data_IF_230078539190
#
_entry.id   IF_230078539190
#
_cell.length_a   1.000
_cell.length_b   1.000
_cell.length_c   1.000
_cell.angle_alpha   90.00
_cell.angle_beta   90.00
_cell.angle_gamma   90.00
#
_symmetry.space_group_name_H-M   'P 1'
#
loop_
_entity.id
_entity.type
_entity.pdbx_description
1 polymer ?
#
# COMPACT_ATOMS: atom_id res chain seq x y z
N UNK A 1 15.47 22.11 30.34
CA UNK A 1 15.00 22.56 28.80
C UNK A 1 14.41 21.18 28.39
N UNK A 2 12.98 21.58 28.37
CA UNK A 2 11.60 20.74 28.67
C UNK A 2 11.42 20.32 27.05
N UNK A 3 11.19 21.30 26.37
CA UNK A 3 10.36 21.89 25.20
C UNK A 3 10.99 20.94 24.01
N UNK A 4 12.05 20.57 24.14
CA UNK A 4 12.67 19.55 22.29
C UNK A 4 12.24 18.13 22.14
N UNK A 5 11.59 17.69 23.02
CA UNK A 5 11.46 16.10 22.71
C UNK A 5 10.06 16.31 21.86
N UNK A 6 8.66 16.54 22.11
CA UNK A 6 7.60 16.28 21.91
C UNK A 6 7.41 16.70 20.52
N UNK A 7 7.84 17.66 20.14
CA UNK A 7 7.50 18.83 18.83
C UNK A 7 8.80 17.65 17.70
N UNK A 8 10.13 17.09 18.06
CA UNK A 8 10.95 16.53 16.88
C UNK A 8 10.16 15.26 16.79
N UNK A 9 9.35 14.69 17.84
CA UNK A 9 8.25 13.49 17.69
C UNK A 9 7.42 13.68 16.97
N UNK A 10 6.63 14.98 16.77
CA UNK A 10 5.56 14.88 16.12
C UNK A 10 5.92 15.27 14.96
N UNK A 11 7.41 15.86 14.41
CA UNK A 11 7.98 15.98 13.07
C UNK A 11 8.17 14.38 12.41
N UNK A 12 8.52 14.11 13.70
CA UNK A 12 8.90 12.25 13.07
C UNK A 12 7.90 11.82 12.74
N UNK A 13 6.73 11.03 13.65
CA UNK A 13 5.53 11.10 12.92
C UNK A 13 5.01 11.88 12.03
N UNK A 14 5.10 13.00 11.60
CA UNK A 14 4.44 13.27 10.74
C UNK A 14 5.29 12.65 9.14
N UNK A 15 6.61 13.00 9.22
CA UNK A 15 7.35 12.06 8.47
C UNK A 15 6.95 10.54 7.94
N UNK A 16 6.58 9.76 8.96
CA UNK A 16 6.33 8.31 9.17
C UNK A 16 4.64 8.41 8.17
N UNK A 17 4.11 9.29 8.41
CA UNK A 17 2.76 9.15 7.85
C UNK A 17 2.76 9.74 6.41
N UNK A 18 3.27 10.29 6.46
CA UNK A 18 3.71 11.14 4.53
C UNK A 18 4.36 10.47 3.79
N UNK A 19 5.62 9.71 4.80
CA UNK A 19 6.08 8.09 3.75
C UNK A 19 4.95 7.35 3.78
N UNK A 20 4.64 6.39 4.81
CA UNK A 20 3.61 5.35 4.40
C UNK A 20 2.35 5.67 3.20
N UNK A 21 1.52 7.12 3.13
CA UNK A 21 0.81 7.41 2.47
C UNK A 21 1.41 7.73 1.01
N UNK A 22 2.54 7.81 0.77
CA UNK A 22 3.26 7.97 -0.66
C UNK A 22 3.40 6.24 -0.54
N UNK A 23 3.76 5.52 -0.44
CA UNK A 23 4.09 4.31 -0.15
C UNK A 23 3.15 3.43 -0.76
N UNK A 24 1.66 3.83 0.17
CA UNK A 24 0.20 3.37 -0.32
C UNK A 24 -0.29 3.49 -1.67
N UNK A 25 -0.02 5.07 -1.93
CA UNK A 25 -0.92 5.29 -3.25
C UNK A 25 0.38 4.59 -4.29
N UNK A 26 1.91 4.26 -4.37
CA UNK A 26 2.67 3.61 -5.25
C UNK A 26 2.10 2.72 -5.36
N UNK A 27 1.55 1.84 -4.21
CA UNK A 27 1.78 0.38 -4.24
C UNK A 27 -0.03 0.03 -4.54
N UNK A 28 -0.86 1.07 -4.25
CA UNK A 28 -2.40 1.13 -5.66
C UNK A 28 -2.16 1.16 -6.94
N UNK A 29 -0.99 1.86 -7.24
CA UNK A 29 -1.01 2.24 -8.59
C UNK A 29 0.08 0.90 -9.43
N UNK A 30 0.61 0.15 -8.38
CA UNK A 30 1.08 -1.12 -9.09
C UNK A 30 0.09 -2.25 -9.01
N UNK A 31 -1.11 -2.31 -8.19
CA UNK A 31 -1.55 -3.08 -8.11
C UNK A 31 -2.76 -2.87 -9.26
N UNK A 32 -2.69 -1.35 -9.88
CA UNK A 32 -4.02 -1.15 -10.64
C UNK A 32 -3.22 -1.76 -11.85
N UNK A 33 -2.15 -1.74 -12.54
CA UNK A 33 -1.52 -1.79 -13.37
C UNK A 33 -1.35 -3.41 -13.46
N UNK A 34 -0.81 -4.19 -12.33
CA UNK A 34 -1.10 -5.57 -12.72
C UNK A 34 -2.26 -6.35 -12.84
N UNK A 35 -3.43 -5.60 -12.36
CA UNK A 35 -4.95 -6.36 -12.75
C UNK A 35 -5.01 -6.22 -13.71
N UNK A 36 -4.80 -4.89 -14.63
CA UNK A 36 -5.04 -4.62 -15.87
C UNK A 36 -3.88 -5.51 -16.76
N UNK A 37 -2.87 -5.83 -16.69
CA UNK A 37 -1.94 -7.10 -17.06
C UNK A 37 -2.75 -8.47 -16.84
N UNK A 38 -2.80 -8.42 -15.62
CA UNK A 38 -3.64 -10.27 -15.26
C UNK A 38 -4.80 -9.98 -16.18
N UNK A 39 -5.92 -9.20 -16.47
CA UNK A 39 -7.15 -9.12 -17.09
C UNK A 39 -6.67 -9.13 -18.98
N UNK A 40 -5.74 -8.39 -18.96
CA UNK A 40 -5.17 -8.52 -20.69
C UNK A 40 -4.74 -10.04 -21.15
N UNK A 41 -3.58 -10.92 -19.98
CA UNK A 41 -3.08 -12.03 -20.04
C UNK A 41 -4.18 -13.27 -20.23
N UNK A 42 -5.03 -13.12 -19.40
CA UNK A 42 -6.34 -14.18 -19.16
C UNK A 42 -7.30 -14.07 -20.40
N UNK A 43 -7.47 -12.87 -20.97
CA UNK A 43 -8.49 -12.53 -22.09
C UNK A 43 -7.76 -12.95 -23.43
N UNK A 44 -6.30 -12.59 -23.38
CA UNK A 44 -5.68 -13.73 -24.21
C UNK A 44 -5.36 -14.92 -24.81
N UNK A 45 -5.26 -15.71 -23.43
CA UNK A 45 -5.37 -17.21 -23.02
C UNK A 45 -7.20 -17.68 -23.77
N UNK A 46 -7.81 -17.18 -23.02
CA UNK A 46 -9.30 -17.48 -23.37
C UNK A 46 -9.42 -17.05 -24.73
N UNK A 47 -8.91 -16.12 -25.49
CA UNK A 47 -9.12 -16.30 -27.04
C UNK A 47 -8.40 -17.45 -27.37
N UNK A 48 -7.42 -17.68 -27.44
CA UNK A 48 -6.56 -18.79 -27.97
C UNK A 48 -7.23 -20.61 -27.85
N UNK A 49 -7.68 -20.38 -26.40
CA UNK A 49 -8.30 -21.50 -26.58
C UNK A 49 -9.96 -21.99 -26.91
N UNK A 50 -10.53 -20.93 -27.40
CA UNK A 50 -11.77 -20.45 -27.86
C UNK A 50 -11.33 -20.61 -29.79
N UNK A 51 -10.38 -20.96 -29.86
CA UNK A 51 -9.71 -20.89 -31.37
C UNK A 51 -9.80 -19.69 -32.13
N UNK A 52 -10.76 -18.52 -31.40
CA UNK A 52 -10.39 -17.32 -32.09
C UNK A 52 -9.03 -16.76 -32.11
N UNK A 53 -8.05 -16.92 -32.08
CA UNK A 53 -6.82 -16.76 -32.25
C UNK A 53 -5.77 -17.93 -33.46
N UNK A 54 -6.28 -17.07 -34.53
CA UNK A 54 -5.98 -18.51 -35.74
C UNK A 54 -4.13 -18.91 -35.96
N UNK A 55 -2.85 -17.98 -35.10
CA UNK A 55 -2.03 -18.35 -35.61
C UNK A 55 -1.56 -18.68 -34.04
N UNK A 56 -1.70 -18.96 -32.99
CA UNK A 56 -1.27 -19.22 -31.55
C UNK A 56 -1.47 -20.34 -31.46
N UNK A 57 -0.34 -20.77 -30.83
CA UNK A 57 0.17 -22.69 -30.47
C UNK A 57 -0.61 -22.77 -29.81
N UNK A 58 -0.87 -24.23 -28.57
CA UNK A 58 -1.15 -24.47 -27.54
C UNK A 58 -0.21 -24.28 -26.41
N UNK A 59 0.88 -23.81 -26.52
CA UNK A 59 1.97 -23.22 -25.99
C UNK A 59 1.97 -21.92 -25.38
N UNK A 60 1.51 -21.42 -25.93
CA UNK A 60 1.09 -19.90 -25.76
C UNK A 60 0.30 -19.91 -25.22
N UNK A 61 -1.31 -20.85 -24.97
CA UNK A 61 -1.68 -20.55 -23.95
C UNK A 61 -1.59 -21.15 -22.77
N UNK A 62 -0.17 -22.09 -22.85
CA UNK A 62 -0.23 -22.83 -21.32
C UNK A 62 1.37 -21.77 -20.62
N UNK A 63 1.97 -21.30 -21.41
CA UNK A 63 2.96 -19.64 -21.20
C UNK A 63 1.90 -18.87 -20.68
N UNK A 64 0.92 -18.57 -21.02
CA UNK A 64 0.11 -17.41 -20.27
C UNK A 64 -0.61 -18.02 -19.12
N UNK A 65 -1.05 -19.25 -18.95
CA UNK A 65 -1.31 -19.35 -17.38
C UNK A 65 -0.40 -19.60 -16.43
N UNK A 66 1.21 -19.50 -17.21
CA UNK A 66 2.23 -19.57 -15.92
C UNK A 66 2.47 -18.01 -15.45
N UNK A 67 2.28 -17.26 -16.90
CA UNK A 67 2.87 -15.45 -16.57
C UNK A 67 1.11 -15.37 -15.54
N UNK A 68 0.00 -16.03 -15.94
CA UNK A 68 -1.12 -15.21 -15.60
C UNK A 68 -1.34 -15.97 -13.60
N UNK A 69 -0.68 -16.85 -13.45
CA UNK A 69 -0.15 -17.64 -11.99
C UNK A 69 0.82 -16.61 -11.30
N UNK A 70 1.91 -16.10 -11.74
CA UNK A 70 2.74 -15.30 -11.35
C UNK A 70 2.16 -14.10 -11.16
N UNK A 71 1.11 -13.52 -12.01
CA UNK A 71 0.69 -12.38 -11.60
C UNK A 71 0.02 -12.45 -9.99
N UNK A 72 -1.21 -13.66 -10.37
CA UNK A 72 -1.50 -13.68 -9.20
C UNK A 72 -0.91 -13.33 -7.80
N UNK A 73 0.34 -14.35 -7.95
CA UNK A 73 1.34 -14.11 -6.47
C UNK A 73 1.47 -12.99 -6.07
N UNK A 74 1.82 -12.17 -7.83
CA UNK A 74 2.54 -10.55 -7.27
C UNK A 74 1.49 -9.58 -6.48
N UNK A 75 -0.35 -9.76 -7.54
CA UNK A 75 -0.89 -8.92 -6.97
C UNK A 75 -1.59 -9.21 -5.49
N UNK A 76 -1.06 -10.13 -5.07
CA UNK A 76 -1.32 -10.76 -3.61
C UNK A 76 -0.34 -10.53 -2.49
N UNK A 77 1.31 -10.10 -2.99
CA UNK A 77 2.12 -9.48 -2.40
C UNK A 77 1.61 -8.06 -1.84
N UNK A 78 1.55 -7.11 -3.36
CA UNK A 78 0.84 -6.17 -3.34
C UNK A 78 -0.16 -5.26 -2.35
N UNK A 79 -1.24 -6.61 -2.40
CA UNK A 79 -2.25 -6.36 -1.46
C UNK A 79 -1.95 -6.22 -0.21
N UNK A 80 -1.00 -7.15 0.27
CA UNK A 80 -0.38 -7.46 1.65
C UNK A 80 0.05 -6.36 2.23
N UNK A 81 1.18 -5.45 0.91
CA UNK A 81 2.05 -4.26 1.38
C UNK A 81 0.92 -3.15 1.43
N UNK A 82 -0.10 -3.29 0.85
CA UNK A 82 -1.16 -1.71 0.84
C UNK A 82 -2.11 -2.03 2.37
N UNK A 83 -2.15 -3.29 2.21
CA UNK A 83 -2.79 -3.25 4.22
C UNK A 83 -2.06 -2.90 4.99
N UNK A 84 -0.07 -3.14 5.29
CA UNK A 84 0.63 -2.68 5.70
C UNK A 84 0.89 -0.90 6.17
N UNK A 85 0.90 -0.78 4.83
CA UNK A 85 1.27 0.93 4.51
C UNK A 85 -0.04 1.33 5.46
N UNK A 86 -1.08 0.85 5.17
CA UNK A 86 -2.04 1.44 6.22
C UNK A 86 -2.19 1.24 7.52
N UNK A 87 -1.99 0.46 7.68
CA UNK A 87 -1.43 0.34 9.35
C UNK A 87 -0.39 1.06 9.60
N UNK A 88 0.47 1.46 9.08
CA UNK A 88 1.31 2.23 9.56
C UNK A 88 0.82 3.48 9.42
N UNK A 89 0.01 3.90 8.75
CA UNK A 89 -0.55 5.55 8.66
C UNK A 89 -1.96 5.57 10.13
N UNK A 90 -2.48 4.52 10.47
CA UNK A 90 -3.15 4.25 11.23
C UNK A 90 -2.49 4.52 12.33
N UNK A 91 -1.31 3.77 12.84
CA UNK A 91 -0.44 3.83 14.01
C UNK A 91 0.09 5.36 13.98
N UNK A 92 0.48 5.56 12.97
CA UNK A 92 0.77 7.46 13.08
C UNK A 92 0.21 8.14 13.18
N UNK A 93 -1.49 8.08 12.84
CA UNK A 93 -2.77 8.88 13.85
C UNK A 93 -3.22 8.92 14.88
N UNK A 94 -2.87 7.43 15.69
CA UNK A 94 -2.78 7.51 16.91
C UNK A 94 -1.62 7.79 17.75
N UNK A 95 -0.41 8.01 17.08
CA UNK A 95 0.63 8.68 17.73
C UNK A 95 0.58 10.07 17.97
N UNK A 96 -0.19 10.51 16.90
CA UNK A 96 -0.70 11.91 16.81
C UNK A 96 -1.54 12.46 17.32
N UNK A 97 -2.83 11.83 17.71
CA UNK A 97 -3.99 12.40 18.62
C UNK A 97 -3.52 12.13 20.45
N UNK A 98 -2.49 11.03 20.17
CA UNK A 98 -1.72 10.91 21.43
C UNK A 98 -0.55 11.61 22.49
N UNK A 99 0.35 12.46 20.93
CA UNK A 99 1.11 13.58 21.52
C UNK A 99 0.37 15.03 21.15
N UNK A 100 -0.64 14.92 20.54
CA UNK A 100 -1.44 16.16 20.78
C UNK A 100 -2.19 16.45 22.01
N UNK A 101 -2.50 15.60 22.58
CA UNK A 101 -3.24 15.32 23.99
C UNK A 101 -2.17 15.77 25.39
N UNK A 102 -0.77 15.50 24.87
CA UNK A 102 0.33 15.51 25.74
C UNK A 102 0.73 17.34 25.50
N UNK A 103 0.75 18.00 24.17
CA UNK A 103 0.86 19.67 24.21
C UNK A 103 -0.01 20.19 24.65
N UNK A 104 -1.41 20.00 25.08
CA UNK A 104 -2.85 20.71 25.07
C UNK A 104 -2.30 20.50 27.00
N UNK A 105 -1.54 19.29 27.70
CA UNK A 105 -1.86 19.20 29.01
C UNK A 105 -0.62 20.20 29.37
N UNK A 106 0.73 20.07 29.01
CA UNK A 106 1.84 21.15 28.78
C UNK A 106 1.40 22.27 28.57
N UNK A 107 0.21 23.32 28.35
CA UNK A 107 0.01 24.21 27.73
C UNK A 107 -1.37 24.91 28.88
N UNK A 108 -1.61 24.11 30.10
CA UNK A 108 -2.52 24.18 30.72
C UNK A 108 -1.63 25.28 31.89
N UNK A 109 -1.76 26.56 32.40
CA UNK A 109 -1.12 27.02 33.49
C UNK A 109 -2.08 26.78 34.73
N UNK A 110 -1.48 26.07 35.32
CA UNK A 110 -2.23 25.66 36.62
C UNK A 110 -2.77 24.24 37.00
N UNK A 111 -1.66 23.57 37.49
CA UNK A 111 -1.64 22.26 38.39
C UNK A 111 -0.59 21.57 39.09
N UNK A 112 -0.03 22.98 40.17
CA UNK A 112 0.29 22.54 41.60
C UNK A 112 0.65 23.89 42.44
N UNK A 113 -0.52 23.56 43.34
CA UNK A 113 -0.07 24.49 44.29
C UNK A 113 0.43 23.86 45.66
#
# INVERSE_FOLDING_TARGET
>A
MPDRGIGARLQQVRGTFISAQKDWNDAKTCLASLRATYEEKKTLAGSIYDGRQSRSTPDKATMLEVEIEELKECIDVIRKEIIGHRTQMDAAISLFEELEGYEVVDEMPGMSG
#
